data_IF_432695034148
#
_entry.id   IF_432695034148
#
_cell.length_a   1.000
_cell.length_b   1.000
_cell.length_c   1.000
_cell.angle_alpha   90.00
_cell.angle_beta   90.00
_cell.angle_gamma   90.00
#
_symmetry.space_group_name_H-M   'P 1'
#
loop_
_entity.id
_entity.type
_entity.pdbx_description
1 polymer ?
#
# COMPACT_ATOMS: atom_id res chain seq x y z
N UNK A 1 2.39 -23.96 21.36
CA UNK A 1 0.94 -23.36 20.59
C UNK A 1 1.02 -22.66 19.89
N UNK A 2 1.11 -23.04 18.08
CA UNK A 2 1.90 -22.43 17.22
C UNK A 2 0.87 -21.46 16.55
N UNK A 3 0.71 -20.17 17.46
CA UNK A 3 -0.01 -19.38 17.23
C UNK A 3 0.20 -18.16 15.73
N UNK A 4 1.52 -17.97 15.55
CA UNK A 4 2.08 -17.20 14.60
C UNK A 4 2.99 -17.34 13.72
N UNK A 5 2.17 -17.93 12.28
CA UNK A 5 3.07 -18.09 11.11
C UNK A 5 2.41 -17.53 10.06
N UNK A 6 1.25 -16.95 10.15
CA UNK A 6 0.86 -15.93 8.90
C UNK A 6 1.08 -14.69 9.71
N UNK A 7 1.74 -13.65 8.96
CA UNK A 7 1.78 -12.09 9.48
C UNK A 7 0.93 -11.51 7.51
N UNK A 8 0.04 -10.56 8.38
CA UNK A 8 -1.00 -9.72 7.90
C UNK A 8 0.11 -7.97 7.84
N UNK A 9 -0.48 -7.53 6.56
CA UNK A 9 0.76 -6.22 6.83
C UNK A 9 -0.29 -5.58 6.19
N UNK A 10 -1.05 -4.19 6.55
CA UNK A 10 -1.68 -3.80 6.06
C UNK A 10 -1.10 -1.86 6.59
N UNK A 11 -1.24 -1.20 6.19
CA UNK A 11 -1.28 0.13 6.61
C UNK A 11 -1.30 0.61 7.98
N UNK A 12 -0.87 0.93 9.28
CA UNK A 12 -1.17 1.46 10.87
C UNK A 12 -2.30 2.37 10.43
N UNK A 13 -2.40 3.08 9.54
CA UNK A 13 -3.94 4.14 9.57
C UNK A 13 -3.95 4.35 8.27
N UNK A 14 -5.52 4.59 7.82
CA UNK A 14 -5.80 5.03 6.48
C UNK A 14 -6.70 6.29 7.09
N UNK A 15 -6.56 6.80 5.75
CA UNK A 15 -7.44 7.82 5.38
C UNK A 15 -8.27 8.17 4.34
N UNK A 16 -9.36 9.00 4.63
CA UNK A 16 -9.86 8.95 3.67
C UNK A 16 -9.97 10.68 3.10
N UNK A 17 -9.16 11.69 2.31
CA UNK A 17 -8.81 13.02 2.24
C UNK A 17 -9.87 13.26 1.03
N UNK A 18 -10.96 13.38 0.54
CA UNK A 18 -11.65 13.57 -0.03
C UNK A 18 -13.15 13.09 -0.36
N UNK A 19 -14.00 13.75 0.25
CA UNK A 19 -15.48 13.99 0.08
C UNK A 19 -16.41 14.31 -1.34
N UNK A 20 -17.77 13.60 -1.91
CA UNK A 20 -18.09 12.63 -1.94
C UNK A 20 -16.85 11.39 -1.96
N UNK A 21 -16.77 10.20 -1.35
CA UNK A 21 -15.85 9.02 -1.59
C UNK A 21 -16.98 7.85 -2.33
N UNK A 22 -16.70 7.50 -3.22
CA UNK A 22 -17.26 6.45 -3.38
C UNK A 22 -16.80 4.41 -2.74
N UNK A 23 -15.57 4.90 -2.99
CA UNK A 23 -14.37 3.91 -2.27
C UNK A 23 -13.61 3.74 -1.17
N UNK A 24 -13.48 2.76 -0.99
CA UNK A 24 -12.33 3.04 -0.10
C UNK A 24 -11.09 1.56 -0.50
N UNK A 25 -10.02 2.00 -0.51
CA UNK A 25 -9.10 0.85 -1.09
C UNK A 25 -8.12 0.45 0.12
N UNK A 26 -7.82 -0.68 0.13
CA UNK A 26 -7.45 -1.58 1.26
C UNK A 26 -6.26 -2.51 0.97
N UNK A 27 -5.18 -2.04 1.15
CA UNK A 27 -3.73 -3.09 0.55
C UNK A 27 -3.57 -3.59 1.77
N UNK A 28 -3.50 -5.00 1.32
CA UNK A 28 -3.17 -5.98 1.97
C UNK A 28 -1.95 -6.87 1.18
N UNK A 29 -1.05 -7.31 2.44
CA UNK A 29 0.07 -8.29 2.01
C UNK A 29 0.19 -9.22 3.02
N UNK A 30 -0.14 -10.69 2.65
CA UNK A 30 0.33 -11.64 3.44
C UNK A 30 1.69 -12.40 3.15
N UNK A 31 2.46 -12.85 4.27
CA UNK A 31 3.55 -13.55 4.49
C UNK A 31 3.10 -14.47 5.38
N UNK A 32 4.44 -15.69 5.19
CA UNK A 32 4.21 -16.51 5.85
C UNK A 32 5.19 -16.50 6.41
N UNK A 33 6.04 -16.80 7.92
CA UNK A 33 7.46 -16.82 8.84
C UNK A 33 7.80 -18.41 8.60
N UNK A 34 7.27 -19.67 8.49
CA UNK A 34 7.54 -20.70 8.48
C UNK A 34 6.98 -22.15 7.56
N UNK A 35 5.73 -22.05 7.00
CA UNK A 35 4.76 -22.89 6.68
C UNK A 35 4.86 -22.21 5.17
N UNK A 36 5.53 -23.02 4.16
CA UNK A 36 4.56 -22.79 3.47
C UNK A 36 2.89 -23.47 3.21
N UNK A 37 1.95 -21.83 1.94
CA UNK A 37 0.79 -22.37 2.24
C UNK A 37 0.16 -20.94 0.55
N UNK A 38 -1.08 -21.21 1.02
CA UNK A 38 -2.18 -20.55 -0.11
C UNK A 38 -2.95 -20.05 0.96
N UNK A 39 -2.84 -18.44 0.46
CA UNK A 39 -4.47 -17.30 0.86
C UNK A 39 -5.15 -17.87 0.12
N UNK A 40 -6.22 -18.25 0.65
CA UNK A 40 -7.66 -18.56 0.03
C UNK A 40 -8.59 -17.34 -0.07
N UNK A 41 -8.62 -16.30 1.08
CA UNK A 41 -9.68 -15.26 0.83
C UNK A 41 -9.41 -14.24 1.67
N UNK A 42 -9.41 -12.76 1.30
CA UNK A 42 -9.47 -11.91 2.48
C UNK A 42 -10.52 -11.40 2.15
N UNK A 43 -10.69 -10.06 3.22
CA UNK A 43 -11.64 -9.36 2.63
C UNK A 43 -11.77 -8.31 4.18
N UNK A 44 -12.14 -7.24 3.56
CA UNK A 44 -11.91 -6.03 4.48
C UNK A 44 -13.38 -5.54 4.33
N UNK A 45 -13.85 -4.69 6.35
CA UNK A 45 -15.08 -4.13 5.98
C UNK A 45 -14.53 -2.69 6.66
N UNK A 46 -15.33 -1.56 6.61
CA UNK A 46 -15.54 -0.59 7.03
C UNK A 46 -16.89 0.09 6.87
N UNK A 47 -17.38 1.03 8.11
CA UNK A 47 -18.42 1.38 7.70
C UNK A 47 -19.94 0.86 7.47
N UNK A 48 -20.01 -0.51 8.36
CA UNK A 48 -20.76 -1.57 7.58
C UNK A 48 -20.95 -2.14 6.10
N UNK A 49 -19.52 -2.20 5.70
CA UNK A 49 -19.72 -2.17 4.14
C UNK A 49 -18.40 -3.28 4.09
N UNK A 50 -18.63 -4.29 3.39
CA UNK A 50 -17.35 -5.39 3.09
C UNK A 50 -17.63 -5.37 1.42
N UNK A 51 -15.93 -5.45 1.31
CA UNK A 51 -15.74 -5.85 -0.09
C UNK A 51 -14.57 -7.91 0.52
N UNK A 52 -14.81 -8.68 -0.07
CA UNK A 52 -14.49 -9.71 -0.34
C UNK A 52 -13.70 -10.65 -1.31
N UNK A 53 -12.57 -10.94 -1.58
CA UNK A 53 -12.09 -11.72 -2.57
C UNK A 53 -11.82 -13.46 -2.40
N UNK A 54 -12.06 -13.70 -2.48
CA UNK A 54 -11.55 -15.04 -2.97
C UNK A 54 -10.54 -15.53 -3.79
N UNK A 55 -9.11 -15.79 -3.19
CA UNK A 55 -8.05 -15.99 -3.73
C UNK A 55 -7.75 -16.96 -3.94
N UNK A 56 -6.89 -17.45 -4.82
CA UNK A 56 -5.77 -18.82 -4.64
C UNK A 56 -4.52 -18.27 -4.84
N UNK A 57 -3.50 -17.91 -3.91
CA UNK A 57 -2.31 -16.86 -4.23
C UNK A 57 -1.52 -17.71 -3.30
N UNK A 58 -0.27 -18.74 -3.35
CA UNK A 58 0.56 -19.12 -2.76
C UNK A 58 1.73 -18.17 -1.94
N UNK A 59 2.21 -18.66 -1.03
CA UNK A 59 3.20 -17.82 -0.08
C UNK A 59 4.19 -19.11 0.24
N UNK A 60 5.19 -18.19 0.21
CA UNK A 60 6.39 -19.68 0.76
C UNK A 60 6.95 -19.15 1.92
N UNK A 61 7.80 -19.97 2.63
CA UNK A 61 8.00 -19.64 4.16
C UNK A 61 9.21 -18.51 3.92
N UNK A 62 9.48 -17.81 4.86
CA UNK A 62 10.51 -16.29 4.71
C UNK A 62 11.62 -17.20 5.34
N UNK A 63 11.36 -18.10 6.64
CA UNK A 63 12.39 -18.77 6.96
C UNK A 63 12.78 -18.08 9.11
N UNK A 64 11.87 -16.75 8.88
CA UNK A 64 11.73 -15.81 9.75
C UNK A 64 10.61 -15.77 10.85
N UNK A 65 10.25 -15.76 11.88
CA UNK A 65 9.44 -15.43 12.72
C UNK A 65 8.33 -14.32 12.30
N UNK A 66 7.13 -14.28 11.90
CA UNK A 66 6.24 -13.06 11.95
C UNK A 66 6.82 -11.71 12.70
N UNK A 67 7.12 -11.81 14.27
CA UNK A 67 8.05 -10.91 14.83
C UNK A 67 9.16 -10.24 13.97
N UNK A 68 10.03 -10.89 13.59
CA UNK A 68 11.42 -10.63 12.98
C UNK A 68 11.22 -10.42 11.07
N UNK A 69 9.62 -10.68 10.25
CA UNK A 69 9.30 -10.00 9.17
C UNK A 69 8.82 -8.77 9.70
N UNK A 70 8.15 -8.56 10.61
CA UNK A 70 7.38 -7.19 11.00
C UNK A 70 8.72 -6.46 11.35
N UNK A 71 9.58 -6.20 12.19
CA UNK A 71 10.37 -5.76 12.79
C UNK A 71 11.41 -5.33 11.55
N UNK A 72 11.89 -6.37 10.55
CA UNK A 72 12.24 -5.91 9.34
C UNK A 72 11.87 -4.51 8.61
N UNK A 73 10.78 -5.05 7.93
CA UNK A 73 9.54 -4.53 7.46
C UNK A 73 9.44 -2.63 7.79
N UNK A 74 9.45 -2.85 9.17
CA UNK A 74 9.38 -1.51 10.20
C UNK A 74 10.40 -0.44 10.32
N UNK A 75 11.58 -1.38 9.78
CA UNK A 75 12.54 -1.03 9.95
C UNK A 75 13.38 -0.42 8.51
N UNK A 76 12.45 -0.75 7.58
CA UNK A 76 12.97 -0.32 6.20
C UNK A 76 13.71 -1.57 5.38
N UNK A 77 14.24 -3.13 5.98
CA UNK A 77 14.92 -3.59 5.75
C UNK A 77 14.79 -3.50 4.41
N UNK A 78 15.93 -3.32 2.91
CA UNK A 78 15.76 -3.87 2.32
C UNK A 78 15.47 -5.69 1.72
N UNK A 79 16.09 -6.55 2.19
CA UNK A 79 16.10 -8.00 2.53
C UNK A 79 14.76 -8.05 2.85
N UNK A 80 14.19 -7.65 4.03
CA UNK A 80 13.09 -8.17 4.22
C UNK A 80 11.87 -8.01 3.28
N UNK A 81 11.77 -6.77 2.63
CA UNK A 81 11.25 -6.22 1.62
C UNK A 81 11.45 -7.20 0.55
N UNK A 82 12.17 -7.49 0.04
CA UNK A 82 12.86 -8.16 -1.21
C UNK A 82 11.89 -9.44 -0.89
N UNK A 83 12.04 -10.28 0.20
CA UNK A 83 11.84 -11.41 0.24
C UNK A 83 10.05 -11.55 0.70
N UNK A 84 9.37 -10.48 1.14
CA UNK A 84 7.75 -10.54 1.58
C UNK A 84 7.57 -9.97 0.16
N UNK A 85 7.69 -9.69 -0.68
CA UNK A 85 7.72 -9.17 -2.12
C UNK A 85 7.98 -10.23 -3.07
N UNK A 86 8.66 -10.89 -3.06
CA UNK A 86 8.38 -12.37 -3.40
C UNK A 86 8.15 -13.40 -3.11
N UNK A 87 7.90 -13.49 -2.24
CA UNK A 87 7.36 -14.57 -1.54
C UNK A 87 5.87 -14.51 -0.60
N UNK A 88 5.72 -13.54 -0.60
CA UNK A 88 4.54 -13.39 -0.14
C UNK A 88 2.96 -13.46 -1.16
N UNK A 89 1.96 -12.48 -0.43
CA UNK A 89 1.22 -12.55 -1.74
C UNK A 89 0.29 -10.88 -1.28
N UNK A 90 0.22 -10.59 -2.28
CA UNK A 90 -0.36 -9.02 -2.26
C UNK A 90 -1.56 -9.05 -2.94
N UNK A 91 -2.86 -8.36 -2.62
CA UNK A 91 -4.17 -8.37 -2.68
C UNK A 91 -4.48 -6.75 -2.43
N UNK A 92 -4.84 -5.67 -3.22
CA UNK A 92 -5.78 -4.69 -2.89
C UNK A 92 -7.28 -5.00 -2.86
N UNK A 93 -8.24 -4.27 -2.29
CA UNK A 93 -9.65 -4.57 -1.95
C UNK A 93 -10.45 -3.20 -1.67
N UNK A 94 -11.37 -3.43 -2.58
CA UNK A 94 -12.22 -1.89 -2.92
C UNK A 94 -13.54 -2.13 -1.99
N UNK A 95 -13.27 -1.08 -0.87
CA UNK A 95 -14.94 -1.42 -0.37
C UNK A 95 -15.80 -0.07 -0.93
N UNK A 96 -16.96 -0.68 -1.62
CA UNK A 96 -17.63 0.31 -1.76
C UNK A 96 -18.72 0.89 -0.71
N UNK A 97 -18.64 2.56 -0.36
CA UNK A 97 -19.00 3.19 0.61
C UNK A 97 -19.95 3.82 -0.51
N UNK A 98 -19.98 4.09 -1.55
CA UNK A 98 -21.00 5.20 -2.39
C UNK A 98 -22.84 5.62 -1.91
N UNK A 99 -22.56 6.58 -1.93
CA UNK A 99 -23.88 7.19 -1.28
C UNK A 99 -24.40 7.11 0.34
N UNK A 100 -23.27 6.38 1.18
CA UNK A 100 -22.59 6.78 2.10
C UNK A 100 -22.66 7.76 3.15
N UNK A 101 -23.26 9.06 4.27
CA UNK A 101 -23.80 10.37 4.29
C UNK A 101 -22.47 10.60 5.35
N UNK A 102 -21.09 10.41 4.56
CA UNK A 102 -19.71 10.47 5.42
C UNK A 102 -19.30 12.11 4.95
N UNK A 103 -19.38 12.33 6.75
CA UNK A 103 -19.10 13.54 6.75
C UNK A 103 -17.49 14.34 6.91
N UNK A 104 -16.79 15.38 7.34
CA UNK A 104 -15.22 15.44 7.76
C UNK A 104 -15.35 15.37 9.02
N UNK A 105 -14.42 14.59 9.80
CA UNK A 105 -14.39 14.48 11.22
C UNK A 105 -14.80 12.45 11.37
N UNK A 106 -15.67 12.07 10.22
CA UNK A 106 -16.34 10.46 10.41
C UNK A 106 -15.06 9.77 11.10
N UNK A 107 -15.26 8.93 11.63
CA UNK A 107 -14.27 7.67 11.79
C UNK A 107 -15.00 6.19 11.69
N UNK A 108 -14.19 5.31 11.82
CA UNK A 108 -14.52 4.25 11.28
C UNK A 108 -13.30 2.89 11.64
N UNK A 109 -13.22 1.62 12.09
CA UNK A 109 -12.73 0.97 11.65
C UNK A 109 -11.87 -0.36 10.51
N UNK A 110 -11.44 -0.33 9.82
CA UNK A 110 -11.08 -1.06 8.65
C UNK A 110 -10.84 -2.34 9.71
N UNK A 111 -11.77 -3.15 9.34
CA UNK A 111 -11.04 -4.96 9.84
C UNK A 111 -10.69 -5.65 8.62
N UNK A 112 -9.68 -6.40 8.52
CA UNK A 112 -9.17 -6.93 7.54
C UNK A 112 -8.80 -8.18 7.88
N UNK A 113 -9.56 -9.26 7.52
CA UNK A 113 -9.87 -10.68 7.25
C UNK A 113 -8.56 -11.52 6.51
N UNK A 114 -8.02 -12.26 7.11
CA UNK A 114 -7.22 -13.56 6.09
C UNK A 114 -7.51 -14.99 6.50
N UNK A 115 -8.05 -15.82 5.38
CA UNK A 115 -8.20 -16.93 5.79
C UNK A 115 -6.71 -17.69 4.47
N UNK A 116 -6.06 -18.56 5.40
CA UNK A 116 -5.21 -19.22 4.79
C UNK A 116 -5.17 -21.15 4.82
N UNK A 117 -4.22 -21.43 4.00
CA UNK A 117 -3.83 -22.97 4.30
C UNK A 117 -2.74 -23.13 4.33
N UNK A 118 -2.06 -23.13 5.82
CA UNK A 118 -0.56 -23.09 5.58
C UNK A 118 -0.38 -25.05 6.20
N UNK A 119 0.47 -25.32 5.57
CA UNK A 119 0.65 -27.14 5.77
C UNK A 119 -0.64 -27.98 5.78
N UNK A 120 -1.38 -27.75 5.26
CA UNK A 120 -2.55 -27.98 4.72
C UNK A 120 -3.54 -28.05 6.22
N UNK A 121 -3.11 -27.07 6.96
CA UNK A 121 -4.01 -26.26 8.30
C UNK A 121 -5.03 -25.28 7.87
N UNK A 122 -5.95 -24.72 8.40
CA UNK A 122 -6.71 -23.89 8.44
C UNK A 122 -6.34 -22.87 9.30
N UNK A 123 -5.70 -21.20 9.22
CA UNK A 123 -5.49 -20.24 9.38
C UNK A 123 -6.06 -18.79 9.08
N UNK A 124 -6.27 -18.19 10.64
CA UNK A 124 -7.13 -17.18 10.24
C UNK A 124 -6.30 -15.71 11.21
N UNK A 125 -6.15 -14.69 10.09
CA UNK A 125 -5.28 -13.51 10.94
C UNK A 125 -7.14 -12.53 11.01
N UNK A 126 -6.95 -11.36 11.77
CA UNK A 126 -7.78 -10.32 11.70
C UNK A 126 -6.72 -9.49 12.00
N UNK A 127 -6.76 -7.94 11.49
CA UNK A 127 -6.06 -6.80 11.38
C UNK A 127 -7.51 -5.84 11.82
N UNK A 128 -6.94 -4.73 12.34
CA UNK A 128 -7.63 -3.35 12.92
C UNK A 128 -6.93 -2.46 12.49
N UNK A 129 -7.68 -1.16 11.75
CA UNK A 129 -6.66 -0.03 11.33
C UNK A 129 -7.66 0.58 11.54
N UNK A 130 -7.45 1.82 12.25
CA UNK A 130 -8.18 2.72 12.19
C UNK A 130 -8.17 3.61 10.82
N UNK A 131 -9.50 4.72 10.65
CA UNK A 131 -9.99 5.00 9.43
C UNK A 131 -10.42 6.43 9.67
N UNK A 132 -9.89 7.47 9.48
CA UNK A 132 -10.33 8.85 9.21
C UNK A 132 -10.52 9.58 7.87
N UNK A 133 -12.00 10.16 8.07
CA UNK A 133 -12.18 11.20 7.17
C UNK A 133 -11.60 12.76 7.39
N UNK A 134 -10.97 13.36 6.77
CA UNK A 134 -10.36 14.50 6.84
C UNK A 134 -10.30 15.23 4.98
N UNK A 135 -11.69 16.05 5.14
CA UNK A 135 -11.13 16.61 3.84
C UNK A 135 -10.14 17.88 3.76
N UNK A 136 -9.56 17.40 2.27
CA UNK A 136 -8.47 18.41 1.91
C UNK A 136 -9.00 19.97 1.83
N UNK A 137 -8.42 20.66 1.95
CA UNK A 137 -8.77 22.25 1.68
C UNK A 137 -9.15 22.23 0.15
N UNK A 138 -10.36 22.31 -0.26
CA UNK A 138 -10.85 23.16 -1.57
C UNK A 138 -10.80 24.21 -2.01
N UNK A 139 -9.15 25.20 -1.20
CA UNK A 139 -9.32 26.44 -2.31
C UNK A 139 -9.01 26.60 -3.61
N UNK A 140 -9.39 27.77 -4.41
CA UNK A 140 -8.89 27.85 -5.47
C UNK A 140 -7.44 28.36 -6.18
N UNK A 141 -7.05 27.03 -6.34
CA UNK A 141 -5.17 27.91 -6.60
C UNK A 141 -4.40 26.82 -5.80
N UNK A 142 -4.84 25.67 -5.46
CA UNK A 142 -4.32 25.18 -4.04
C UNK A 142 -4.32 23.63 -4.61
N UNK A 143 -3.13 22.97 -4.97
CA UNK A 143 -2.73 21.69 -5.54
C UNK A 143 -2.07 21.23 -4.92
N UNK A 144 -2.82 21.19 -3.10
CA UNK A 144 -2.22 19.57 -2.23
C UNK A 144 -1.85 18.51 -3.25
N UNK A 145 -0.49 17.88 -2.69
CA UNK A 145 -0.01 16.60 -3.32
C UNK A 145 1.07 16.00 -2.11
N UNK A 146 0.92 14.91 -2.60
CA UNK A 146 2.21 14.06 -1.51
C UNK A 146 3.27 14.29 -2.37
N UNK A 147 4.07 15.29 -1.35
CA UNK A 147 5.46 15.60 -2.19
C UNK A 147 6.63 14.52 -1.77
N UNK A 148 6.14 13.65 -1.05
CA UNK A 148 7.47 12.32 -0.84
C UNK A 148 6.80 10.67 -0.74
N UNK A 149 6.55 10.58 -2.00
CA UNK A 149 5.84 9.12 -1.81
C UNK A 149 7.20 8.01 -2.62
N UNK A 150 7.34 6.90 -1.85
CA UNK A 150 8.44 5.79 -2.57
C UNK A 150 6.90 5.02 -2.95
N UNK A 151 7.61 4.17 -3.89
CA UNK A 151 6.38 2.93 -4.69
C UNK A 151 7.83 2.00 -5.04
N UNK A 152 7.12 0.91 -5.55
CA UNK A 152 7.86 -0.44 -5.85
C UNK A 152 9.10 -0.52 -6.15
N UNK A 153 9.72 0.59 -6.68
CA UNK A 153 10.99 0.68 -7.15
C UNK A 153 11.93 0.99 -5.74
N UNK A 154 11.34 1.56 -4.99
CA UNK A 154 12.13 1.97 -3.64
C UNK A 154 12.48 0.53 -2.56
N UNK A 155 12.87 0.13 -1.78
CA UNK A 155 13.35 -0.59 -0.99
C UNK A 155 12.82 -0.87 0.41
N UNK A 156 12.04 0.19 0.74
CA UNK A 156 11.07 0.55 1.95
C UNK A 156 9.66 0.22 1.67
N UNK A 157 9.47 0.00 0.51
CA UNK A 157 8.08 0.37 -0.13
C UNK A 157 7.80 -1.57 -0.82
N UNK A 158 7.01 -1.84 0.41
CA UNK A 158 5.86 -3.22 -0.09
C UNK A 158 5.31 -3.14 -0.66
N UNK A 159 5.56 -3.21 -2.43
CA UNK A 159 4.30 -4.41 -3.15
C UNK A 159 3.18 -3.03 -3.53
N UNK A 160 3.74 -1.66 -3.34
CA UNK A 160 2.42 -0.70 -4.18
C UNK A 160 2.80 -0.24 -5.33
N UNK A 161 2.53 -0.54 -6.38
CA UNK A 161 3.01 -0.03 -8.02
C UNK A 161 2.50 1.33 -8.12
N UNK A 162 2.98 2.08 -8.95
CA UNK A 162 3.31 3.61 -9.05
C UNK A 162 1.65 3.32 -9.67
N UNK A 163 0.92 2.84 -10.07
CA UNK A 163 -0.65 2.81 -10.78
C UNK A 163 -1.36 3.01 -9.72
N UNK A 164 -1.06 2.06 -8.65
CA UNK A 164 -1.95 2.38 -7.18
C UNK A 164 -1.91 3.23 -6.19
N UNK A 165 -0.65 3.95 -6.14
CA UNK A 165 -0.49 5.10 -5.64
C UNK A 165 -0.81 6.42 -6.48
N UNK A 166 -0.54 6.28 -7.76
CA UNK A 166 -1.14 7.20 -8.54
C UNK A 166 -2.52 7.42 -8.64
N UNK A 167 -3.62 6.36 -8.82
CA UNK A 167 -5.07 5.82 -8.30
C UNK A 167 -5.29 6.45 -6.53
N UNK A 168 -4.58 6.60 -6.01
CA UNK A 168 -5.11 6.58 -3.90
C UNK A 168 -4.66 7.85 -4.40
N UNK A 169 -3.77 8.40 -5.18
CA UNK A 169 -3.69 10.29 -4.93
C UNK A 169 -4.74 10.81 -5.18
N UNK A 170 -5.15 10.33 -6.75
CA UNK A 170 -6.27 10.77 -7.56
C UNK A 170 -7.57 10.58 -6.74
N UNK A 171 -8.03 9.60 -6.40
CA UNK A 171 -9.12 9.01 -5.83
C UNK A 171 -9.32 9.97 -4.10
N UNK A 172 -8.15 10.39 -3.50
CA UNK A 172 -8.02 11.39 -2.41
C UNK A 172 -7.80 12.51 -2.48
N UNK A 173 -7.93 13.07 -3.92
CA UNK A 173 -8.11 14.78 -4.08
C UNK A 173 -7.07 15.08 -4.52
N UNK A 174 -5.62 14.51 -4.04
CA UNK A 174 -4.50 15.18 -4.82
C UNK A 174 -4.14 15.58 -5.96
N UNK A 175 -3.61 16.50 -6.11
CA UNK A 175 -3.04 17.17 -7.71
C UNK A 175 -1.95 16.33 -8.16
N UNK A 176 -1.39 16.32 -7.48
CA UNK A 176 -0.05 15.24 -7.68
C UNK A 176 0.43 14.61 -6.62
N UNK A 177 1.85 13.96 -7.36
CA UNK A 177 2.64 12.91 -6.03
C UNK A 177 4.01 13.32 -7.00
N UNK A 178 4.85 13.30 -6.20
CA UNK A 178 6.41 13.41 -6.35
C UNK A 178 7.33 11.79 -5.70
N UNK A 179 7.29 11.08 -6.82
CA UNK A 179 8.29 10.50 -6.37
C UNK A 179 9.56 10.39 -5.73
N UNK A 180 10.00 10.25 -4.52
CA UNK A 180 11.25 10.18 -4.41
C UNK A 180 11.73 8.77 -3.49
N UNK A 181 12.11 7.81 -4.55
CA UNK A 181 12.53 6.37 -4.08
C UNK A 181 13.83 6.67 -4.13
N UNK A 182 15.07 5.48 -3.09
CA UNK A 182 16.21 5.62 -2.76
C UNK A 182 16.87 5.61 -4.17
N UNK A 183 18.19 6.38 -4.25
CA UNK A 183 19.05 6.56 -5.08
C UNK A 183 19.68 4.97 -5.69
N UNK A 184 19.62 3.66 -4.76
CA UNK A 184 20.05 2.58 -4.89
C UNK A 184 18.84 2.40 -4.46
N UNK A 185 17.87 1.43 -5.83
CA UNK A 185 16.34 0.83 -5.70
C UNK A 185 16.98 -0.83 -5.30
N UNK A 186 16.25 -1.44 -4.83
CA UNK A 186 16.31 -2.69 -4.58
C UNK A 186 17.25 -3.63 -6.05
N UNK A 187 17.15 -3.53 -6.83
CA UNK A 187 17.92 -4.15 -8.08
C UNK A 187 19.47 -3.82 -8.55
N UNK A 188 19.49 -2.87 -7.37
CA UNK A 188 21.49 -2.56 -7.57
C UNK A 188 21.46 -1.95 -8.84
N UNK A 189 20.85 -1.29 -9.59
CA UNK A 189 20.48 -0.49 -10.99
C UNK A 189 20.22 1.00 -10.70
N UNK A 190 21.15 1.54 -10.56
CA UNK A 190 20.70 3.30 -10.97
C UNK A 190 22.26 3.49 -11.36
N UNK A 191 23.34 2.71 -11.02
CA UNK A 191 24.85 3.03 -11.73
C UNK A 191 24.41 2.25 -12.69
N UNK A 192 24.92 3.26 -14.12
CA UNK A 192 25.02 3.37 -15.10
C UNK A 192 24.03 3.14 -16.47
N UNK A 193 23.24 4.27 -16.13
CA UNK A 193 22.58 5.01 -17.25
C UNK A 193 22.44 6.19 -17.93
N UNK A 194 23.46 7.34 -17.48
CA UNK A 194 23.47 8.64 -18.03
C UNK A 194 22.89 9.89 -16.98
N UNK A 195 23.87 10.25 -15.88
CA UNK A 195 24.31 11.27 -15.28
C UNK A 195 23.23 12.86 -15.98
N UNK A 196 21.67 12.23 -16.48
CA UNK A 196 20.82 13.17 -17.58
C UNK A 196 19.32 12.98 -17.21
N UNK A 197 19.27 12.34 -16.46
CA UNK A 197 17.66 12.36 -16.05
C UNK A 197 16.80 12.88 -14.56
N UNK A 198 16.61 14.40 -14.49
CA UNK A 198 15.83 14.93 -13.86
C UNK A 198 14.71 13.68 -13.07
N UNK A 199 14.32 14.37 -11.80
CA UNK A 199 13.09 12.89 -10.82
C UNK A 199 11.56 13.86 -11.81
N UNK A 200 10.89 12.93 -11.81
CA UNK A 200 9.75 13.11 -12.58
C UNK A 200 8.39 13.69 -12.12
N UNK A 201 7.84 14.86 -11.89
CA UNK A 201 6.78 15.26 -11.22
C UNK A 201 5.13 14.63 -12.41
N UNK A 202 4.92 14.13 -11.88
CA UNK A 202 3.51 13.62 -12.76
C UNK A 202 2.15 14.68 -12.57
N UNK A 203 1.87 15.41 -12.96
CA UNK A 203 0.85 16.71 -12.97
C UNK A 203 -0.08 16.22 -14.07
N UNK A 204 -1.39 15.83 -13.34
CA UNK A 204 -2.84 15.12 -13.69
C UNK A 204 -2.95 16.43 -15.16
N UNK A 205 -2.75 17.25 -14.92
CA UNK A 205 -3.20 19.05 -16.31
C UNK A 205 -2.71 18.53 -17.64
N UNK A 206 -1.70 17.74 -17.95
CA UNK A 206 -0.87 17.53 -19.38
C UNK A 206 -0.17 16.37 -19.59
N UNK A 207 -1.35 15.74 -19.46
CA UNK A 207 -1.27 14.03 -20.40
C UNK A 207 -1.33 14.75 -22.14
N UNK A 208 -0.55 15.35 -22.08
CA UNK A 208 0.15 15.48 -23.87
C UNK A 208 1.64 16.10 -24.19
N UNK A 209 2.56 15.40 -24.06
CA UNK A 209 4.39 15.52 -24.60
C UNK A 209 4.77 16.65 -23.40
N UNK A 210 5.58 16.48 -23.47
CA UNK A 210 7.61 17.19 -22.90
C UNK A 210 7.55 18.48 -22.18
N UNK A 211 8.77 18.32 -21.62
CA UNK A 211 9.62 18.75 -20.83
C UNK A 211 8.74 19.90 -19.65
N UNK A 212 9.69 19.50 -18.48
CA UNK A 212 9.62 20.51 -17.69
C UNK A 212 10.49 19.74 -16.39
N UNK A 213 11.34 20.47 -15.71
CA UNK A 213 12.46 20.50 -15.04
C UNK A 213 12.10 20.65 -13.65
N UNK A 214 13.29 20.30 -12.68
CA UNK A 214 13.07 19.57 -11.44
C UNK A 214 13.53 20.60 -10.58
N UNK A 215 12.74 21.48 -9.32
CA UNK A 215 13.47 21.69 -8.13
C UNK A 215 12.91 20.70 -7.08
N UNK A 216 13.57 19.34 -6.68
CA UNK A 216 13.11 18.89 -5.57
C UNK A 216 14.14 17.80 -5.08
N UNK A 217 15.40 17.88 -4.60
CA UNK A 217 16.40 17.95 -3.76
C UNK A 217 16.06 16.78 -2.58
N UNK A 218 15.33 15.40 -2.92
CA UNK A 218 14.85 14.47 -1.53
C UNK A 218 16.22 14.19 -1.17
N UNK A 219 16.51 14.54 -0.32
CA UNK A 219 17.64 14.64 1.03
C UNK A 219 17.93 13.20 1.64
#
# INVERSE_FOLDING_TARGET
MNREDLTVFVPDEMEINRLPTDRITVPVIVASGRSDGVVVSVSASAFDKTSEAKVSAPITALGLSPHEVKAGLDAGDEEAVSQVSERGAYRSLEIDVGGLPLEDGSTSLVTVTVDAVLSGRRVREVVRIPLHVTTLPEVPGWYGGDGHVHTEWSPDVILLPLHQRARFARDNGFGYISQCNFTVGVFGGWWLADNERDPTVLDWTSVTTREVRSHANCT
#
